data_IF_490304465902
#
_entry.id   IF_490304465902
#
_cell.length_a   1.000
_cell.length_b   1.000
_cell.length_c   1.000
_cell.angle_alpha   90.00
_cell.angle_beta   90.00
_cell.angle_gamma   90.00
#
_symmetry.space_group_name_H-M   'P 1'
#
loop_
_entity.id
_entity.type
_entity.pdbx_description
1 polymer ?
#
# COMPACT_ATOMS: atom_id res chain seq x y z
N UNK A 1 59.24 50.77 3.95
CA UNK A 1 59.36 50.25 5.52
C UNK A 1 59.14 49.26 5.51
N UNK A 2 59.44 48.16 4.85
CA UNK A 2 60.54 47.25 5.36
C UNK A 2 59.77 46.22 6.54
N UNK A 3 59.90 45.05 6.00
CA UNK A 3 60.69 43.92 5.50
C UNK A 3 60.41 43.14 6.89
N UNK A 4 60.83 42.07 7.23
CA UNK A 4 61.11 40.37 6.72
C UNK A 4 60.43 39.86 7.60
N UNK A 5 59.98 38.52 6.59
CA UNK A 5 60.84 36.92 5.99
C UNK A 5 60.78 36.06 7.06
N UNK A 6 60.22 35.05 6.47
CA UNK A 6 61.21 33.68 6.03
C UNK A 6 61.22 32.60 7.01
N UNK A 7 61.07 30.89 6.90
CA UNK A 7 61.08 30.28 5.69
C UNK A 7 61.07 28.63 5.86
N UNK A 8 60.67 27.97 5.72
CA UNK A 8 60.86 26.54 5.09
C UNK A 8 62.31 26.23 4.54
N UNK A 9 62.55 24.80 5.14
CA UNK A 9 61.92 23.26 4.30
C UNK A 9 62.21 21.85 4.24
N UNK A 10 61.68 20.99 4.60
CA UNK A 10 61.66 20.07 3.82
C UNK A 10 62.40 18.83 4.12
N UNK A 11 62.28 17.80 4.30
CA UNK A 11 62.19 16.31 3.95
C UNK A 11 63.49 15.42 4.46
N UNK A 12 63.09 14.04 4.99
CA UNK A 12 63.79 12.96 4.01
C UNK A 12 63.36 11.84 4.64
N UNK A 13 63.62 10.84 3.96
CA UNK A 13 62.95 9.17 3.38
C UNK A 13 63.94 8.28 4.86
N UNK A 14 63.61 7.29 4.72
CA UNK A 14 63.97 5.71 4.62
C UNK A 14 63.73 5.11 5.99
N UNK A 15 63.32 3.94 5.91
CA UNK A 15 63.95 2.72 5.29
C UNK A 15 64.37 1.65 6.06
N UNK A 16 63.87 0.43 5.93
CA UNK A 16 64.46 -1.10 6.28
C UNK A 16 64.40 -1.38 8.13
N UNK A 17 64.00 -2.69 8.24
CA UNK A 17 63.95 -4.44 8.94
C UNK A 17 63.83 -4.68 9.98
N UNK A 18 63.20 -5.92 10.04
CA UNK A 18 63.36 -6.91 10.38
C UNK A 18 63.40 -7.93 11.64
N UNK A 19 62.67 -8.71 11.75
CA UNK A 19 62.92 -10.11 11.98
C UNK A 19 61.48 -10.71 12.46
N UNK A 20 61.77 -12.12 12.36
CA UNK A 20 60.54 -13.21 11.67
C UNK A 20 60.47 -13.87 13.46
N UNK A 21 58.90 -14.53 13.23
CA UNK A 21 59.01 -16.12 13.89
C UNK A 21 57.57 -16.51 13.88
N UNK A 22 57.53 -17.32 12.58
CA UNK A 22 57.29 -18.81 12.03
C UNK A 22 55.55 -19.15 13.36
N UNK A 23 54.66 -19.78 13.14
CA UNK A 23 54.96 -21.27 12.30
C UNK A 23 53.54 -21.80 11.70
N UNK A 24 53.96 -22.94 10.48
CA UNK A 24 52.98 -23.87 10.25
C UNK A 24 51.34 -23.71 9.54
N UNK A 25 51.64 -23.68 8.13
CA UNK A 25 51.61 -24.85 6.90
C UNK A 25 49.98 -25.66 7.06
N UNK A 26 49.42 -25.22 5.97
CA UNK A 26 48.70 -26.21 5.37
C UNK A 26 48.04 -27.57 5.25
N UNK A 27 47.18 -28.34 4.43
CA UNK A 27 46.77 -27.76 2.89
C UNK A 27 45.36 -27.65 2.57
N UNK A 28 45.52 -27.17 1.19
CA UNK A 28 44.81 -27.19 0.16
C UNK A 28 44.52 -28.49 -0.58
N UNK A 29 43.60 -28.52 -1.17
CA UNK A 29 42.94 -29.78 -1.99
C UNK A 29 42.19 -29.23 -3.13
N UNK A 30 42.92 -28.76 -4.55
CA UNK A 30 42.96 -28.56 -5.90
C UNK A 30 42.54 -30.25 -6.23
N UNK A 31 42.15 -30.72 -7.20
CA UNK A 31 41.10 -30.31 -8.77
C UNK A 31 40.25 -31.50 -9.10
N UNK A 32 39.52 -31.12 -10.10
CA UNK A 32 39.43 -31.74 -11.00
C UNK A 32 37.93 -31.18 -12.05
N UNK A 33 38.64 -30.55 -13.61
CA UNK A 33 38.25 -30.41 -14.43
C UNK A 33 37.85 -31.45 -14.76
N UNK A 34 36.66 -30.95 -15.95
CA UNK A 34 36.51 -31.84 -17.18
C UNK A 34 35.54 -31.15 -18.21
N UNK A 35 36.02 -30.58 -19.02
CA UNK A 35 35.60 -29.59 -20.07
C UNK A 35 35.12 -30.65 -21.05
N UNK A 36 33.70 -29.49 -21.29
CA UNK A 36 33.23 -29.50 -22.68
C UNK A 36 32.44 -28.68 -23.32
N UNK A 37 32.58 -27.94 -23.95
CA UNK A 37 32.12 -27.83 -25.11
C UNK A 37 31.14 -26.52 -25.37
N UNK A 38 30.28 -25.40 -25.24
CA UNK A 38 29.92 -24.64 -26.76
C UNK A 38 28.53 -25.33 -26.69
N UNK A 39 27.49 -24.06 -26.18
CA UNK A 39 26.99 -23.25 -27.23
C UNK A 39 26.12 -22.14 -26.68
N UNK A 40 26.26 -21.01 -26.90
CA UNK A 40 25.62 -20.29 -26.96
C UNK A 40 24.00 -20.10 -27.51
N UNK A 41 23.26 -20.00 -26.83
CA UNK A 41 21.35 -19.79 -27.34
C UNK A 41 20.83 -18.86 -25.95
N UNK A 42 20.92 -17.56 -26.73
CA UNK A 42 20.07 -16.92 -25.85
C UNK A 42 18.70 -17.41 -24.87
N UNK A 43 19.20 -17.23 -23.84
CA UNK A 43 18.23 -17.82 -22.54
C UNK A 43 17.38 -16.20 -22.27
N UNK A 44 16.02 -16.39 -23.55
CA UNK A 44 15.00 -15.25 -22.39
C UNK A 44 14.98 -16.18 -21.15
N UNK A 45 14.64 -14.84 -20.20
CA UNK A 45 14.87 -14.99 -18.94
C UNK A 45 12.99 -15.62 -18.96
N UNK A 46 12.93 -17.10 -18.09
CA UNK A 46 11.70 -17.49 -17.93
C UNK A 46 11.29 -16.56 -16.35
N UNK A 47 10.58 -15.36 -16.87
CA UNK A 47 10.09 -14.78 -15.90
C UNK A 47 9.77 -16.03 -14.53
N UNK A 48 9.70 -16.22 -13.37
CA UNK A 48 9.64 -16.99 -12.59
C UNK A 48 7.96 -17.16 -12.63
N UNK A 49 7.12 -17.98 -12.29
CA UNK A 49 5.73 -18.00 -12.53
C UNK A 49 5.05 -18.19 -10.57
N UNK A 50 6.20 -17.19 -9.97
CA UNK A 50 6.35 -16.90 -8.67
C UNK A 50 4.83 -16.26 -8.01
N UNK A 51 3.51 -16.88 -7.63
CA UNK A 51 2.69 -16.31 -7.36
C UNK A 51 3.34 -15.13 -5.83
N UNK A 52 2.13 -13.81 -5.65
CA UNK A 52 2.55 -12.88 -4.34
C UNK A 52 2.12 -13.87 -2.80
N UNK A 53 2.29 -13.28 -2.36
CA UNK A 53 2.55 -13.85 -0.79
C UNK A 53 3.71 -14.66 0.18
N UNK A 54 3.23 -15.04 0.89
CA UNK A 54 4.65 -15.38 1.55
C UNK A 54 4.71 -17.44 1.85
N UNK A 55 5.79 -17.22 1.71
CA UNK A 55 5.66 -19.10 1.80
C UNK A 55 4.97 -19.71 2.44
N UNK A 56 4.50 -19.20 3.83
CA UNK A 56 3.30 -19.77 4.95
C UNK A 56 1.91 -19.63 4.72
N UNK A 57 1.43 -18.56 3.34
CA UNK A 57 -0.02 -18.65 2.48
C UNK A 57 0.19 -19.68 2.12
N UNK A 58 -1.15 -19.89 2.56
CA UNK A 58 -2.21 -21.78 1.54
C UNK A 58 -2.23 -20.57 -0.29
N UNK A 59 -2.55 -21.82 -0.83
CA UNK A 59 -2.24 -21.33 -2.45
C UNK A 59 -3.28 -20.60 -2.84
N UNK A 60 -4.68 -20.68 -2.37
CA UNK A 60 -5.62 -19.84 -2.56
C UNK A 60 -5.57 -17.93 -1.75
N UNK A 61 -4.75 -18.35 -0.51
CA UNK A 61 -4.39 -16.86 -0.34
C UNK A 61 -3.30 -15.95 -1.23
N UNK A 62 -2.17 -17.33 -1.24
CA UNK A 62 -1.30 -16.72 -2.49
C UNK A 62 -1.93 -15.96 -4.02
N UNK A 63 -2.92 -16.73 -4.20
CA UNK A 63 -3.81 -16.72 -5.77
C UNK A 63 -4.21 -15.59 -5.87
N UNK A 64 -5.57 -15.17 -4.40
CA UNK A 64 -6.38 -14.13 -3.94
C UNK A 64 -5.05 -12.61 -4.08
N UNK A 65 -3.89 -13.31 -3.31
CA UNK A 65 -3.31 -11.64 -3.53
C UNK A 65 -2.54 -11.48 -5.13
N UNK A 66 -1.94 -12.78 -5.42
CA UNK A 66 -1.73 -12.45 -7.00
C UNK A 66 -2.80 -11.58 -7.85
N UNK A 67 -3.85 -12.10 -7.79
CA UNK A 67 -5.05 -11.61 -8.40
C UNK A 67 -5.63 -10.02 -8.04
N UNK A 68 -5.05 -10.18 -6.90
CA UNK A 68 -5.83 -8.30 -6.26
C UNK A 68 -4.20 -7.28 -6.87
N UNK A 69 -3.11 -8.51 -6.98
CA UNK A 69 -2.11 -7.17 -7.80
C UNK A 69 -2.23 -7.06 -8.90
N UNK A 70 -2.31 -8.18 -9.72
CA UNK A 70 -2.31 -8.21 -11.48
C UNK A 70 -3.43 -7.00 -11.45
N UNK A 71 -4.45 -6.86 -10.58
CA UNK A 71 -5.45 -5.69 -11.45
C UNK A 71 -5.87 -4.98 -10.42
N UNK A 72 -4.83 -4.30 -9.67
CA UNK A 72 -4.14 -3.39 -9.02
C UNK A 72 -3.37 -2.29 -9.69
N UNK A 73 -2.11 -3.25 -9.86
CA UNK A 73 -0.64 -3.01 -10.45
C UNK A 73 -0.23 -3.25 -11.44
N UNK A 74 -0.25 -4.51 -11.94
CA UNK A 74 0.94 -5.47 -12.57
C UNK A 74 -0.24 -5.79 -14.35
N UNK A 75 -0.83 -4.96 -14.43
CA UNK A 75 -1.43 -5.60 -15.28
C UNK A 75 -0.83 -5.26 -16.98
N UNK A 76 -0.12 -3.89 -16.89
CA UNK A 76 0.16 -3.37 -17.66
C UNK A 76 1.63 -4.10 -17.70
N UNK A 77 2.73 -4.77 -16.73
CA UNK A 77 3.42 -5.06 -16.81
C UNK A 77 3.28 -6.68 -17.02
N UNK A 78 2.54 -7.31 -17.25
CA UNK A 78 1.98 -8.77 -17.31
C UNK A 78 1.14 -8.88 -18.74
N UNK A 79 1.43 -7.29 -19.20
CA UNK A 79 0.24 -7.47 -20.67
C UNK A 79 -0.95 -7.90 -20.48
N UNK A 80 -1.35 -7.49 -19.47
CA UNK A 80 -2.82 -7.93 -19.40
C UNK A 80 -4.02 -6.21 -20.15
N UNK A 81 -4.48 -6.56 -20.83
CA UNK A 81 -5.87 -5.69 -21.04
C UNK A 81 -6.27 -5.07 -20.02
N UNK A 82 -6.20 -3.89 -19.64
CA UNK A 82 -6.90 -3.30 -18.82
C UNK A 82 -7.70 -1.85 -19.19
N UNK A 83 -8.97 -2.01 -19.46
CA UNK A 83 -10.22 -0.75 -19.42
C UNK A 83 -9.60 0.47 -19.00
N UNK A 84 -10.09 1.68 -19.47
CA UNK A 84 -10.11 2.55 -18.34
C UNK A 84 -10.92 2.85 -16.88
N UNK A 85 -12.34 2.17 -17.15
CA UNK A 85 -12.81 1.71 -16.06
C UNK A 85 -12.24 1.00 -15.22
N UNK A 86 -11.01 0.03 -15.65
CA UNK A 86 -10.15 -1.09 -14.60
C UNK A 86 -10.73 -2.60 -15.04
N UNK A 87 -11.60 -2.70 -15.76
CA UNK A 87 -12.18 -4.02 -15.86
C UNK A 87 -10.60 -4.78 -17.02
N UNK A 88 -10.96 -6.01 -16.40
CA UNK A 88 -10.00 -6.92 -17.95
C UNK A 88 -10.94 -8.14 -17.58
N UNK A 89 -10.98 -8.75 -19.05
CA UNK A 89 -11.37 -9.89 -19.30
C UNK A 89 -10.90 -10.96 -18.14
N UNK A 90 -12.56 -11.94 -17.56
CA UNK A 90 -11.75 -12.60 -17.01
C UNK A 90 -10.62 -13.64 -17.79
N UNK A 91 -11.19 -14.46 -19.40
CA UNK A 91 -10.27 -15.01 -20.03
C UNK A 91 -9.08 -14.48 -20.11
N UNK A 92 -8.30 -13.48 -20.03
CA UNK A 92 -7.37 -12.74 -20.52
C UNK A 92 -6.51 -12.94 -19.19
N UNK A 93 -7.40 -13.22 -17.88
CA UNK A 93 -6.74 -12.83 -16.59
C UNK A 93 -6.36 -14.26 -16.58
N UNK A 94 -6.98 -15.27 -16.77
CA UNK A 94 -6.92 -17.13 -16.41
C UNK A 94 -6.15 -17.15 -17.44
N UNK A 95 -5.85 -17.08 -18.72
CA UNK A 95 -4.59 -17.14 -19.66
C UNK A 95 -3.24 -16.83 -19.32
N UNK A 96 -3.34 -16.27 -18.35
CA UNK A 96 -2.27 -15.05 -17.53
C UNK A 96 -0.89 -15.80 -16.87
N UNK A 97 0.13 -15.88 -17.56
CA UNK A 97 0.95 -17.71 -16.98
C UNK A 97 0.60 -17.62 -15.70
N UNK A 98 0.78 -16.35 -14.55
CA UNK A 98 0.93 -16.74 -13.32
C UNK A 98 -0.74 -17.33 -12.60
N UNK A 99 -1.24 -17.36 -13.43
CA UNK A 99 -3.21 -17.45 -13.07
C UNK A 99 -3.60 -18.91 -13.61
N UNK A 100 -3.09 -19.46 -14.65
CA UNK A 100 -2.83 -20.25 -15.77
C UNK A 100 -2.04 -21.60 -15.37
N UNK A 101 -0.90 -20.90 -14.33
CA UNK A 101 0.13 -22.34 -14.09
C UNK A 101 -0.63 -22.53 -12.43
N UNK A 102 -1.75 -22.18 -12.10
CA UNK A 102 -2.45 -22.53 -10.88
C UNK A 102 -3.97 -23.02 -11.51
N UNK A 103 -4.04 -23.76 -12.43
CA UNK A 103 -5.46 -24.16 -12.97
C UNK A 103 -6.21 -23.04 -12.15
N UNK A 104 -6.54 -22.01 -12.10
CA UNK A 104 -7.44 -21.24 -11.87
C UNK A 104 -8.66 -21.06 -12.87
N UNK A 105 -9.65 -21.35 -12.66
CA UNK A 105 -11.20 -21.48 -13.98
C UNK A 105 -11.69 -20.15 -13.20
N UNK A 106 -12.77 -19.99 -14.27
CA UNK A 106 -13.92 -19.11 -14.41
C UNK A 106 -14.77 -19.06 -12.52
N UNK A 107 -15.32 -20.65 -12.46
CA UNK A 107 -15.82 -20.76 -10.84
C UNK A 107 -14.88 -20.00 -9.91
N UNK A 108 -13.47 -20.73 -9.82
CA UNK A 108 -12.58 -20.27 -8.74
C UNK A 108 -12.19 -18.76 -8.39
N UNK A 109 -12.88 -17.78 -9.71
CA UNK A 109 -12.59 -16.87 -9.51
C UNK A 109 -14.03 -15.65 -9.33
N UNK A 110 -15.17 -16.85 -9.40
CA UNK A 110 -16.44 -16.38 -8.86
C UNK A 110 -16.48 -16.91 -7.05
N UNK A 111 -15.52 -18.13 -6.36
CA UNK A 111 -15.64 -18.41 -5.07
C UNK A 111 -14.52 -17.00 -4.68
N UNK A 112 -13.45 -16.80 -5.30
CA UNK A 112 -12.77 -15.64 -5.01
C UNK A 112 -13.56 -14.32 -4.61
N UNK A 113 -14.00 -14.10 -5.51
CA UNK A 113 -15.04 -12.88 -5.38
C UNK A 113 -15.60 -13.30 -4.10
N UNK A 114 -16.50 -14.22 -3.91
CA UNK A 114 -17.84 -14.11 -3.05
C UNK A 114 -17.08 -14.40 -1.93
N UNK A 115 -16.27 -15.01 -1.82
CA UNK A 115 -15.14 -15.54 -0.29
C UNK A 115 -14.76 -13.87 0.22
N UNK A 116 -14.49 -13.09 -0.47
CA UNK A 116 -13.77 -12.10 -0.33
C UNK A 116 -14.76 -10.83 0.70
N UNK A 117 -14.87 -10.92 1.58
CA UNK A 117 -15.24 -10.25 2.65
C UNK A 117 -15.11 -8.43 2.80
N UNK A 118 -14.03 -8.10 2.10
CA UNK A 118 -13.41 -6.58 1.76
C UNK A 118 -14.21 -6.05 0.88
N UNK A 119 -15.06 -6.83 -0.20
CA UNK A 119 -15.28 -6.45 -1.75
C UNK A 119 -14.08 -6.03 -2.37
N UNK A 120 -13.16 -6.21 -2.59
CA UNK A 120 -12.09 -5.76 -3.24
C UNK A 120 -12.07 -5.75 -4.81
N UNK A 121 -13.44 -6.79 -5.24
CA UNK A 121 -13.82 -7.29 -6.86
C UNK A 121 -14.58 -6.60 -7.06
N UNK A 122 -15.05 -6.34 -7.80
CA UNK A 122 -16.33 -6.04 -8.92
C UNK A 122 -16.09 -7.48 -10.31
N UNK A 123 -17.35 -8.04 -9.98
CA UNK A 123 -17.29 -8.92 -11.19
C UNK A 123 -18.64 -9.46 -11.55
N UNK A 124 -18.84 -9.12 -13.17
CA UNK A 124 -19.93 -8.70 -13.77
C UNK A 124 -19.46 -9.71 -15.44
N UNK A 125 -20.99 -10.04 -15.61
CA UNK A 125 -21.32 -10.48 -16.99
C UNK A 125 -21.87 -9.56 -17.90
N UNK A 126 -21.60 -9.34 -19.30
CA UNK A 126 -21.73 -8.67 -20.66
C UNK A 126 -22.95 -8.71 -21.21
N UNK A 127 -23.89 -8.50 -22.07
CA UNK A 127 -24.56 -8.57 -22.48
C UNK A 127 -24.29 -9.95 -23.89
N UNK A 128 -22.85 -9.82 -23.99
CA UNK A 128 -22.32 -11.23 -24.42
C UNK A 128 -21.90 -12.20 -23.99
N UNK A 129 -22.27 -11.97 -23.00
CA UNK A 129 -22.00 -13.45 -22.01
C UNK A 129 -20.27 -13.47 -21.82
N UNK A 130 -19.70 -12.19 -21.78
CA UNK A 130 -18.13 -11.90 -21.41
C UNK A 130 -18.51 -12.09 -20.13
N UNK A 131 -17.49 -12.37 -19.37
CA UNK A 131 -16.97 -11.78 -17.46
C UNK A 131 -15.88 -11.52 -17.87
N UNK A 132 -16.49 -9.94 -17.19
CA UNK A 132 -15.25 -9.09 -16.44
C UNK A 132 -14.92 -8.73 -15.32
N UNK A 133 -13.83 -8.54 -14.56
CA UNK A 133 -13.18 -8.26 -13.19
C UNK A 133 -12.34 -6.87 -13.38
N UNK A 134 -12.81 -6.04 -12.58
CA UNK A 134 -11.95 -5.17 -11.79
C UNK A 134 -11.34 -5.16 -10.12
N UNK A 135 -10.59 -4.56 -9.37
CA UNK A 135 -10.55 -4.00 -8.46
C UNK A 135 -11.28 -2.76 -8.39
N UNK A 136 -12.03 -2.96 -7.03
CA UNK A 136 -12.40 -1.69 -6.53
C UNK A 136 -11.98 -0.42 -5.73
N UNK A 137 -10.61 -0.98 -5.11
CA UNK A 137 -9.70 0.16 -4.90
C UNK A 137 -8.27 -0.18 -4.77
N UNK A 138 -7.70 0.58 -4.75
CA UNK A 138 -5.98 0.47 -4.37
C UNK A 138 -5.21 0.31 -5.68
N UNK A 139 -5.65 0.92 -6.43
CA UNK A 139 -4.67 1.19 -8.37
C UNK A 139 -3.64 1.67 -7.80
N UNK A 140 -2.72 1.50 -8.62
CA UNK A 140 -1.39 2.24 -9.25
C UNK A 140 -1.56 2.54 -10.65
N UNK A 141 -2.00 1.85 -10.92
CA UNK A 141 -2.63 2.13 -12.75
C UNK A 141 -2.68 3.42 -13.22
N UNK A 142 -2.26 4.70 -13.40
CA UNK A 142 -2.84 5.83 -14.50
C UNK A 142 -3.76 5.73 -15.52
N UNK A 143 -3.74 4.82 -16.25
CA UNK A 143 -5.09 4.37 -16.69
C UNK A 143 -6.27 4.18 -16.55
N UNK A 144 -6.08 3.99 -15.03
CA UNK A 144 -7.63 3.57 -14.33
C UNK A 144 -8.17 4.43 -13.91
N UNK A 145 -9.80 4.82 -14.28
CA UNK A 145 -10.14 6.28 -13.86
C UNK A 145 -11.42 5.58 -13.38
N UNK A 146 -10.83 5.52 -11.93
CA UNK A 146 -12.81 5.28 -11.42
C UNK A 146 -13.38 6.51 -10.97
N UNK A 147 -14.70 5.92 -10.87
CA UNK A 147 -16.08 6.59 -10.87
C UNK A 147 -16.05 6.74 -9.47
N UNK A 148 -15.71 8.15 -9.07
CA UNK A 148 -15.40 9.00 -7.75
C UNK A 148 -16.86 9.61 -7.54
N UNK A 149 -17.23 9.79 -6.32
CA UNK A 149 -18.72 10.81 -6.23
C UNK A 149 -17.36 11.78 -5.26
N UNK A 150 -17.76 12.92 -5.76
CA UNK A 150 -16.69 14.29 -4.78
C UNK A 150 -17.44 14.21 -4.21
N UNK A 151 -16.99 14.75 -2.61
CA UNK A 151 -17.40 14.70 -1.77
C UNK A 151 -17.03 16.58 -1.14
N UNK A 152 -18.37 17.38 -1.11
CA UNK A 152 -17.91 18.86 -1.22
C UNK A 152 -18.15 19.08 0.46
N UNK A 153 -18.73 18.64 1.42
CA UNK A 153 -18.87 18.76 2.76
C UNK A 153 -18.94 17.65 3.74
N UNK A 154 -19.00 17.90 4.86
CA UNK A 154 -19.08 16.28 5.92
C UNK A 154 -20.10 15.50 5.89
N UNK A 155 -21.17 16.46 4.72
CA UNK A 155 -22.43 16.01 4.68
C UNK A 155 -22.58 14.96 3.48
N UNK A 156 -21.73 14.86 2.68
CA UNK A 156 -21.81 14.11 1.72
C UNK A 156 -21.00 12.31 2.25
N UNK A 157 -20.78 12.29 3.36
CA UNK A 157 -20.07 11.44 4.05
C UNK A 157 -21.52 10.40 5.34
N UNK A 158 -21.55 9.46 5.06
CA UNK A 158 -22.44 8.95 5.52
C UNK A 158 -22.43 8.68 7.17
N UNK A 159 -21.12 7.99 7.57
CA UNK A 159 -20.88 8.28 8.60
C UNK A 159 -20.19 9.49 9.71
N UNK A 160 -20.20 10.50 8.78
CA UNK A 160 -19.14 12.12 9.18
C UNK A 160 -17.84 11.63 10.03
N UNK A 161 -17.29 10.59 9.63
CA UNK A 161 -15.86 10.28 9.94
C UNK A 161 -15.34 10.19 8.58
N UNK A 162 -13.93 10.63 8.79
CA UNK A 162 -13.26 9.87 7.84
C UNK A 162 -11.79 9.71 8.81
N UNK A 163 -11.08 8.15 9.05
CA UNK A 163 -10.32 7.52 9.63
C UNK A 163 -9.37 7.33 9.25
N UNK A 164 -7.96 6.98 8.70
CA UNK A 164 -6.66 6.32 8.21
C UNK A 164 -6.20 5.42 9.50
N UNK A 165 -6.01 4.14 9.38
CA UNK A 165 -5.30 2.71 10.31
C UNK A 165 -4.24 3.02 9.63
N UNK A 166 -2.80 3.14 10.65
CA UNK A 166 -1.18 3.07 10.59
C UNK A 166 -1.06 2.25 11.59
N UNK A 167 0.52 2.02 11.25
CA UNK A 167 1.31 1.54 12.59
C UNK A 167 1.91 2.33 13.23
N UNK A 168 2.37 2.13 14.39
CA UNK A 168 3.59 3.02 15.11
C UNK A 168 4.80 3.64 14.69
N UNK A 169 5.38 2.66 13.63
CA UNK A 169 6.48 2.97 12.88
C UNK A 169 6.16 3.97 11.91
N UNK A 170 5.30 3.42 11.15
CA UNK A 170 5.01 4.54 10.12
C UNK A 170 4.39 5.86 10.77
N UNK A 171 3.91 5.56 11.62
CA UNK A 171 3.23 7.39 12.56
C UNK A 171 4.39 8.18 12.85
N UNK A 172 5.93 7.73 13.47
CA UNK A 172 6.94 8.00 13.39
C UNK A 172 7.37 9.40 12.01
N UNK A 173 6.59 8.89 10.59
CA UNK A 173 7.08 9.98 9.52
C UNK A 173 5.71 10.52 9.24
N UNK A 174 4.53 10.05 9.33
CA UNK A 174 3.35 10.55 9.11
C UNK A 174 2.96 11.69 10.52
N UNK A 175 3.91 11.71 11.62
CA UNK A 175 3.57 12.75 12.26
C UNK A 175 4.05 14.06 12.00
N UNK A 176 5.50 13.99 11.46
CA UNK A 176 6.17 14.74 10.82
C UNK A 176 5.87 16.00 9.17
N UNK A 177 5.16 14.45 8.46
CA UNK A 177 5.61 14.82 6.94
C UNK A 177 3.95 14.74 6.08
N UNK A 178 3.05 14.32 7.34
CA UNK A 178 1.35 14.04 6.83
C UNK A 178 1.08 12.78 6.30
N UNK A 179 0.28 12.43 6.10
CA UNK A 179 -0.76 11.30 5.32
C UNK A 179 -0.26 11.13 3.59
N UNK A 180 0.95 10.19 3.43
CA UNK A 180 0.98 10.42 1.45
C UNK A 180 0.07 9.35 0.85
N UNK A 181 -0.50 9.42 -0.46
CA UNK A 181 -1.01 8.15 -0.80
C UNK A 181 0.33 7.51 -1.67
N UNK A 182 1.52 7.65 -1.37
CA UNK A 182 2.87 6.71 -1.08
C UNK A 182 2.77 6.39 -2.94
N UNK A 183 2.91 4.83 -2.99
CA UNK A 183 2.59 4.58 -4.28
C UNK A 183 1.16 4.48 -5.34
N UNK A 184 0.37 5.10 -4.38
CA UNK A 184 -1.11 4.70 -4.70
C UNK A 184 -1.57 5.97 -5.62
N UNK A 185 -2.83 6.09 -6.35
CA UNK A 185 -3.51 6.64 -6.52
C UNK A 185 -4.06 7.96 -5.54
N UNK A 186 -4.61 7.46 -4.39
CA UNK A 186 -5.01 8.07 -3.57
C UNK A 186 -4.73 7.61 -1.98
N UNK A 187 -5.25 8.50 -0.93
CA UNK A 187 -5.03 8.13 0.35
C UNK A 187 -6.39 7.25 0.61
N UNK A 188 -6.22 6.48 1.31
CA UNK A 188 -8.14 5.32 1.63
C UNK A 188 -7.40 5.98 3.30
N UNK A 189 -9.30 6.68 3.28
CA UNK A 189 -9.97 6.95 4.23
C UNK A 189 -11.14 5.80 4.76
N UNK A 190 -11.23 5.09 6.03
CA UNK A 190 -12.36 5.01 6.40
C UNK A 190 -13.04 5.56 6.60
N UNK A 191 -14.42 5.29 6.92
CA UNK A 191 -15.81 5.68 7.44
C UNK A 191 -15.97 5.32 8.90
N UNK A 192 -14.98 4.65 9.25
CA UNK A 192 -14.81 4.15 11.08
C UNK A 192 -14.58 3.56 11.57
N UNK A 193 -14.20 3.09 12.47
CA UNK A 193 -12.78 1.78 13.05
C UNK A 193 -14.35 0.28 13.75
N UNK A 194 -13.32 -0.47 13.27
CA UNK A 194 -14.01 -1.94 13.44
C UNK A 194 -14.98 -2.05 14.89
N UNK A 195 -16.32 -2.28 15.26
CA UNK A 195 -16.52 -2.66 16.07
C UNK A 195 -16.20 -3.74 17.11
N UNK A 196 -15.13 -4.88 16.33
CA UNK A 196 -14.36 -5.46 17.27
C UNK A 196 -13.34 -4.99 18.22
N UNK A 197 -13.40 -3.51 18.24
CA UNK A 197 -12.10 -2.77 18.67
C UNK A 197 -12.61 -1.90 19.93
N UNK A 198 -13.86 -1.59 19.71
CA UNK A 198 -14.99 -0.99 20.57
C UNK A 198 -15.28 -1.63 21.65
N UNK A 199 -15.11 -1.03 23.13
CA UNK A 199 -15.66 -1.73 23.89
C UNK A 199 -17.09 -1.49 24.81
N UNK A 200 -17.56 -0.37 23.91
CA UNK A 200 -19.11 0.20 23.68
C UNK A 200 -19.28 0.42 23.17
N UNK A 201 -20.14 -0.16 22.25
CA UNK A 201 -21.32 -0.66 21.46
C UNK A 201 -22.29 -0.95 21.44
N UNK A 202 -23.30 -1.32 23.06
CA UNK A 202 -24.43 -1.29 23.31
C UNK A 202 -25.18 -0.52 21.94
N UNK A 203 -25.58 -1.01 20.31
CA UNK A 203 -26.24 -0.48 19.78
C UNK A 203 -27.69 -1.00 19.79
N UNK A 204 -28.94 -0.87 20.30
CA UNK A 204 -30.17 -0.91 20.00
C UNK A 204 -30.53 -0.98 18.21
N UNK A 205 -30.64 -2.09 18.62
CA UNK A 205 -31.24 -2.38 17.25
C UNK A 205 -32.56 -1.71 16.40
N UNK A 206 -32.28 -0.81 16.06
CA UNK A 206 -33.55 0.35 15.43
C UNK A 206 -33.49 -0.06 14.02
N UNK A 207 -34.27 -0.72 13.18
CA UNK A 207 -34.67 -1.51 11.81
C UNK A 207 -35.93 0.19 11.82
N UNK A 208 -34.93 1.09 10.67
CA UNK A 208 -35.77 1.98 10.40
C UNK A 208 -35.85 1.77 8.40
N UNK A 209 -36.13 1.11 8.02
CA UNK A 209 -36.21 1.36 6.58
C UNK A 209 -36.08 2.44 6.01
N UNK A 210 -35.31 2.66 5.06
CA UNK A 210 -35.26 3.83 3.91
C UNK A 210 -33.87 4.27 3.86
N UNK A 211 -32.60 3.77 3.23
CA UNK A 211 -31.65 3.97 2.60
C UNK A 211 -30.68 3.01 3.21
N UNK A 212 -30.02 1.96 2.10
CA UNK A 212 -29.00 1.12 2.15
C UNK A 212 -27.65 1.12 2.52
N UNK A 213 -27.19 1.94 4.04
CA UNK A 213 -26.21 1.59 4.43
C UNK A 213 -26.38 0.60 5.25
N UNK A 214 -25.91 -0.58 4.89
CA UNK A 214 -25.69 -1.86 5.50
C UNK A 214 -24.56 -1.87 6.99
N UNK A 215 -25.16 -1.14 8.08
CA UNK A 215 -24.22 -1.32 9.23
C UNK A 215 -24.04 -2.25 9.93
N UNK A 216 -24.03 -3.46 9.09
CA UNK A 216 -24.24 -4.78 9.70
C UNK A 216 -23.26 -5.89 9.55
N UNK A 217 -22.49 -5.16 8.54
CA UNK A 217 -21.11 -5.36 8.18
C UNK A 217 -20.03 -5.34 8.65
N UNK A 218 -19.18 -5.87 9.69
CA UNK A 218 -18.16 -5.56 10.38
C UNK A 218 -16.74 -5.16 9.99
N UNK A 219 -17.08 -4.97 8.22
CA UNK A 219 -16.19 -4.55 7.00
C UNK A 219 -15.80 -3.05 7.12
N UNK A 220 -15.25 -2.70 7.91
CA UNK A 220 -14.53 -1.58 7.50
C UNK A 220 -13.43 -1.59 6.64
N UNK A 221 -13.88 -1.20 5.00
CA UNK A 221 -13.16 -0.70 4.25
C UNK A 221 -12.31 0.49 4.34
N UNK A 222 -10.91 -0.23 3.68
CA UNK A 222 -9.60 0.80 4.25
C UNK A 222 -8.66 0.51 5.54
N UNK A 223 -9.45 -0.01 6.61
CA UNK A 223 -8.45 -0.17 7.36
C UNK A 223 -7.91 -1.19 7.69
N UNK A 224 -6.42 -2.06 7.75
CA UNK A 224 -6.15 -3.21 8.35
C UNK A 224 -6.20 -3.67 9.53
N UNK A 225 -5.93 -5.10 10.50
CA UNK A 225 -6.73 -5.39 11.68
C UNK A 225 -4.99 -5.22 12.20
N UNK A 226 -4.02 -4.74 11.57
CA UNK A 226 -2.96 -4.45 12.27
C UNK A 226 -2.62 -3.02 12.79
N UNK A 227 -3.68 -2.21 12.15
CA UNK A 227 -3.50 -0.95 12.38
C UNK A 227 -3.18 -0.64 14.00
N UNK A 228 -2.30 0.21 14.64
CA UNK A 228 -2.48 0.37 16.00
C UNK A 228 -2.35 2.19 16.50
N UNK A 229 -2.74 2.68 15.43
CA UNK A 229 -2.74 4.20 15.49
C UNK A 229 -3.60 4.62 14.61
N UNK A 230 -4.63 5.37 14.98
CA UNK A 230 -6.00 5.86 14.26
C UNK A 230 -6.28 7.24 13.64
N UNK A 231 -5.91 8.12 12.32
CA UNK A 231 -5.57 9.36 11.95
C UNK A 231 -6.61 9.46 11.55
N UNK A 232 -8.01 10.62 12.75
CA UNK A 232 -9.15 11.37 11.86
C UNK A 232 -8.97 12.57 11.59
N UNK A 233 -9.21 12.66 10.13
CA UNK A 233 -8.93 13.87 9.25
C UNK A 233 -10.32 14.76 9.69
N UNK A 234 -10.02 15.95 9.43
CA UNK A 234 -10.62 17.19 10.03
C UNK A 234 -11.46 17.38 8.03
N UNK A 235 -12.22 16.63 7.69
CA UNK A 235 -12.26 17.02 6.34
C UNK A 235 -13.11 18.19 6.13
N UNK A 236 -14.06 19.33 7.01
CA UNK A 236 -14.32 20.89 6.59
C UNK A 236 -13.45 21.50 6.97
N UNK A 237 -11.82 21.37 7.03
CA UNK A 237 -10.93 22.38 7.41
C UNK A 237 -9.60 21.57 5.81
N UNK A 238 -9.71 20.37 5.45
CA UNK A 238 -8.96 20.28 4.61
C UNK A 238 -9.79 20.86 3.12
N UNK A 239 -11.28 20.57 3.26
CA UNK A 239 -12.18 21.01 1.80
C UNK A 239 -11.36 22.72 1.27
N UNK A 240 -11.50 23.03 2.46
CA UNK A 240 -11.53 24.81 2.77
C UNK A 240 -10.17 25.22 2.29
N UNK A 241 -9.16 23.93 2.50
CA UNK A 241 -7.41 24.18 1.91
C UNK A 241 -7.17 23.50 0.73
N UNK A 242 -8.38 23.20 0.08
CA UNK A 242 -8.43 22.72 -1.53
C UNK A 242 -8.22 21.57 -1.60
N UNK A 243 -7.75 21.01 -0.43
CA UNK A 243 -8.19 19.14 -0.49
C UNK A 243 -9.06 18.60 -1.31
N UNK A 244 -9.02 17.40 -1.58
CA UNK A 244 -10.45 17.17 -2.67
C UNK A 244 -10.00 15.86 -1.67
N UNK A 245 -11.59 15.45 -1.83
CA UNK A 245 -12.09 14.26 -1.51
C UNK A 245 -12.93 13.75 -2.27
N UNK A 246 -13.05 12.02 -2.26
CA UNK A 246 -13.96 11.70 -2.83
C UNK A 246 -14.82 10.20 -2.59
N UNK A 247 -15.90 9.93 -2.99
CA UNK A 247 -16.62 8.34 -1.94
C UNK A 247 -16.47 8.12 -2.92
N UNK A 248 -16.52 6.67 -2.56
CA UNK A 248 -16.37 5.58 -3.69
C UNK A 248 -17.61 4.46 -3.49
N UNK A 249 -17.85 3.51 -4.12
CA UNK A 249 -19.35 2.68 -4.27
C UNK A 249 -19.26 2.12 -3.42
N UNK A 250 -17.91 1.66 -2.77
CA UNK A 250 -17.83 1.23 -1.55
C UNK A 250 -17.37 1.58 -0.68
N UNK A 251 -18.37 2.45 -0.01
CA UNK A 251 -18.02 3.87 0.93
C UNK A 251 -16.51 3.68 1.70
N UNK A 252 -15.50 3.87 0.79
CA UNK A 252 -14.45 4.23 1.11
C UNK A 252 -14.19 5.53 0.73
N UNK A 253 -13.37 6.44 1.26
CA UNK A 253 -13.31 8.00 1.10
C UNK A 253 -11.87 8.22 0.25
N UNK A 254 -11.79 8.88 -0.56
CA UNK A 254 -10.11 8.89 -1.26
C UNK A 254 -9.77 10.28 -1.34
N UNK A 255 -8.92 10.46 -1.13
CA UNK A 255 -8.02 11.92 -1.46
C UNK A 255 -6.90 11.59 -2.66
N UNK A 256 -6.65 12.52 -2.85
CA UNK A 256 -5.62 12.72 -3.56
C UNK A 256 -4.30 13.50 -2.94
N UNK A 257 -4.56 14.10 -1.77
CA UNK A 257 -3.43 14.88 -1.28
C UNK A 257 -3.46 16.18 -1.50
N UNK A 258 -2.75 16.91 -1.41
CA UNK A 258 -1.96 18.19 -2.29
C UNK A 258 -1.56 17.77 -3.27
N UNK A 259 -0.87 18.91 -3.87
CA UNK A 259 0.14 18.93 -5.21
C UNK A 259 1.35 17.77 -4.83
N UNK A 260 1.83 17.44 -3.59
CA UNK A 260 2.62 16.65 -3.71
C UNK A 260 2.12 15.49 -3.21
N UNK A 261 1.03 15.01 -2.83
CA UNK A 261 0.04 13.93 -2.79
C UNK A 261 0.16 13.54 -1.05
N UNK A 262 -0.05 14.42 -0.30
CA UNK A 262 0.03 14.41 0.88
C UNK A 262 -1.35 15.17 1.42
N UNK A 263 -1.85 14.11 2.74
CA UNK A 263 -3.10 15.36 3.51
C UNK A 263 -1.94 15.31 4.90
N UNK A 264 -1.21 17.68 4.71
CA UNK A 264 -0.53 17.33 5.83
C UNK A 264 -1.09 17.16 7.93
N UNK A 265 -0.77 17.70 8.64
CA UNK A 265 -0.76 17.12 9.74
C UNK A 265 -1.96 18.21 10.43
N UNK A 266 -2.25 19.08 10.02
CA UNK A 266 -2.73 20.35 10.49
C UNK A 266 -4.02 20.39 9.71
N UNK A 267 -4.71 19.29 9.01
CA UNK A 267 -5.69 18.40 8.59
C UNK A 267 -6.16 17.55 9.80
N UNK A 268 -5.15 16.88 11.05
CA UNK A 268 -5.69 15.67 11.36
C UNK A 268 -6.29 16.30 12.68
N UNK A 269 -7.43 15.70 12.89
CA UNK A 269 -8.71 16.54 13.77
C UNK A 269 -7.77 15.43 14.91
N UNK A 270 -7.91 14.26 15.61
CA UNK A 270 -6.90 13.49 16.29
C UNK A 270 -6.45 12.43 16.24
N UNK A 271 -5.74 12.06 16.62
CA UNK A 271 -4.60 10.93 16.38
C UNK A 271 -4.47 9.84 18.02
N UNK A 272 -5.19 8.53 17.88
CA UNK A 272 -5.30 7.66 18.73
C UNK A 272 -4.71 6.52 18.55
N UNK A 273 -3.64 6.30 19.63
CA UNK A 273 -3.30 4.90 19.89
C UNK A 273 -4.04 3.31 20.28
N UNK A 274 -3.47 2.12 19.96
CA UNK A 274 -4.10 1.19 20.34
C UNK A 274 -3.49 1.28 22.05
N UNK A 275 -4.51 1.22 23.31
CA UNK A 275 -4.32 0.50 24.26
C UNK A 275 -5.19 -0.37 24.93
N UNK A 276 -4.40 -1.50 24.41
CA UNK A 276 -5.16 -3.21 24.33
C UNK A 276 -6.63 -3.07 23.46
N UNK A 277 -7.93 -2.44 24.32
CA UNK A 277 -8.84 -2.48 23.34
C UNK A 277 -9.57 -1.57 23.70
N UNK A 278 -8.52 -0.36 23.99
CA UNK A 278 -9.30 0.81 23.79
C UNK A 278 -8.61 1.73 23.22
N UNK A 279 -9.09 2.57 22.52
CA UNK A 279 -8.52 3.56 21.83
C UNK A 279 -8.06 5.15 23.10
N UNK A 280 -6.89 5.52 23.09
CA UNK A 280 -6.65 6.79 23.81
C UNK A 280 -5.86 7.35 22.69
N UNK A 281 -5.50 8.80 22.73
CA UNK A 281 -5.17 9.73 22.14
C UNK A 281 -3.78 9.65 22.37
N UNK A 282 -3.30 10.32 21.43
CA UNK A 282 -1.46 10.31 21.60
C UNK A 282 -0.60 11.61 22.61
N UNK A 283 -0.68 11.75 23.72
CA UNK A 283 -0.03 12.04 24.48
C UNK A 283 1.11 13.02 24.17
N UNK A 284 1.17 13.96 24.27
CA UNK A 284 2.02 15.22 23.69
C UNK A 284 1.75 15.73 22.36
N UNK A 285 0.94 15.19 21.22
CA UNK A 285 1.05 15.44 19.79
C UNK A 285 -0.43 16.40 20.31
N UNK A 286 0.23 17.34 19.08
CA UNK A 286 -1.04 18.33 18.84
C UNK A 286 -0.66 18.80 17.79
N UNK A 287 -2.46 19.14 17.07
CA UNK A 287 -2.79 19.64 15.77
C UNK A 287 -1.93 20.96 15.66
N UNK A 288 -0.58 21.00 14.94
CA UNK A 288 -0.17 21.64 14.16
C UNK A 288 -1.09 23.74 14.04
N UNK A 289 -0.70 24.60 14.56
CA UNK A 289 -1.45 25.46 13.26
C UNK A 289 -1.21 25.89 11.91
N UNK A 290 -2.08 26.53 11.56
CA UNK A 290 -2.07 26.81 9.93
C UNK A 290 -1.21 27.74 9.86
N UNK A 291 -0.82 28.36 10.62
CA UNK A 291 0.15 29.56 10.47
C UNK A 291 1.62 28.77 10.49
N UNK A 292 2.08 27.84 11.85
CA UNK A 292 3.09 27.43 12.05
C UNK A 292 3.92 26.68 10.66
N UNK A 293 2.90 26.06 9.66
CA UNK A 293 3.32 25.20 8.22
C UNK A 293 3.49 26.58 6.71
N UNK A 294 3.16 27.30 6.84
CA UNK A 294 3.74 28.41 5.84
C UNK A 294 5.10 28.86 5.51
N UNK A 295 5.81 28.20 6.49
CA UNK A 295 7.65 27.96 6.07
C UNK A 295 8.73 27.52 5.11
#
# INVERSE_FOLDING_TARGET
MEQDTQSAPSQSQQAESGKKKQTRRTPRNEKSNNNNSNNNTTGGQQRSAKLRGLPKDSPQVRLSKTLSWLLRHGAKSEGLPIREDGYVKVDDVLENPKIKSQSLDLKGVQEIVEADSKKRYDLKQDQDGVWWIKANQGHSLKTVKLDLKPILSLEDIPSKTAVHGTTKEAWSKISTHGLSKMSRNHIHLAQGVPTSFSPSSTTTITTTSNNNFDTTTNIISGMRSSSSILIYIDIPLALSSSIKFYLSDNGVILSEGDEKGFIPTEFFEKVEKRDGVKWVEIEGWKRPSLEDTKK
#
